data_IF_569797020547
#
_entry.id   IF_569797020547
#
_cell.length_a   1.000
_cell.length_b   1.000
_cell.length_c   1.000
_cell.angle_alpha   90.00
_cell.angle_beta   90.00
_cell.angle_gamma   90.00
#
_symmetry.space_group_name_H-M   'P 1'
#
loop_
_entity.id
_entity.type
_entity.pdbx_description
1 polymer ?
#
# COMPACT_ATOMS: atom_id res chain seq x y z
N UNK A 1 64.37 8.41 39.64
CA UNK A 1 64.06 7.27 38.70
C UNK A 1 62.65 6.96 39.44
N UNK A 2 61.35 7.93 38.37
CA UNK A 2 59.91 7.88 38.43
C UNK A 2 59.98 6.29 37.82
N UNK A 3 58.86 5.86 38.69
CA UNK A 3 57.34 5.34 37.68
C UNK A 3 56.18 5.92 38.63
N UNK A 4 55.19 6.42 38.19
CA UNK A 4 53.78 6.34 38.27
C UNK A 4 53.18 4.95 37.73
N UNK A 5 52.78 4.21 39.06
CA UNK A 5 51.58 3.63 38.27
C UNK A 5 50.36 4.10 38.30
N UNK A 6 49.88 3.79 36.74
CA UNK A 6 48.17 4.17 36.69
C UNK A 6 47.84 3.12 36.10
N UNK A 7 46.86 2.92 37.00
CA UNK A 7 45.90 1.48 36.97
C UNK A 7 45.00 2.45 35.56
N UNK A 8 45.04 2.18 35.02
CA UNK A 8 43.81 3.03 33.98
C UNK A 8 43.12 1.78 33.73
N UNK A 9 42.33 1.33 34.59
CA UNK A 9 41.00 0.46 34.33
C UNK A 9 40.21 1.04 33.30
N UNK A 10 40.08 0.76 31.95
CA UNK A 10 39.41 0.71 30.72
C UNK A 10 37.99 -0.22 30.82
N UNK A 11 37.16 0.10 31.61
CA UNK A 11 36.00 -0.25 31.53
C UNK A 11 35.77 -0.36 30.60
N UNK A 12 35.44 -1.23 29.34
CA UNK A 12 34.89 -1.30 27.98
C UNK A 12 33.39 -1.34 27.85
N UNK A 13 32.92 0.06 28.32
CA UNK A 13 31.76 0.17 27.54
C UNK A 13 31.71 -0.46 26.18
N UNK A 14 31.09 -1.87 26.20
CA UNK A 14 30.96 -2.61 25.39
C UNK A 14 29.39 -2.07 25.05
N UNK A 15 28.59 -0.45 24.85
CA UNK A 15 27.38 -0.47 23.74
C UNK A 15 27.20 -1.37 22.55
N UNK A 16 26.53 -2.57 23.11
CA UNK A 16 25.79 -3.19 22.16
C UNK A 16 24.80 -2.16 21.44
N UNK A 17 25.10 -1.48 20.41
CA UNK A 17 24.33 -0.58 19.48
C UNK A 17 23.80 -1.96 18.71
N UNK A 18 22.79 -2.16 19.30
CA UNK A 18 21.93 -2.97 18.16
C UNK A 18 21.56 -1.91 16.93
N UNK A 19 22.06 -2.16 15.78
CA UNK A 19 21.86 -1.68 14.51
C UNK A 19 20.43 -2.22 14.36
N UNK A 20 19.41 -1.89 14.66
CA UNK A 20 18.10 -2.09 14.13
C UNK A 20 18.43 -1.68 12.92
N UNK A 21 18.37 -2.82 11.55
CA UNK A 21 18.07 -2.41 10.21
C UNK A 21 16.92 -1.91 10.40
N UNK A 22 17.30 -0.70 9.32
CA UNK A 22 15.62 0.23 9.02
C UNK A 22 15.13 -0.45 8.26
N UNK A 23 13.86 -0.54 8.57
CA UNK A 23 12.86 -1.57 7.10
C UNK A 23 13.01 -0.16 6.13
N UNK A 24 13.24 -1.32 5.07
CA UNK A 24 13.38 -0.80 4.05
C UNK A 24 12.10 0.49 3.73
N UNK A 25 11.54 1.30 3.01
CA UNK A 25 11.54 2.44 3.10
C UNK A 25 9.94 1.40 1.72
N UNK A 26 8.66 1.45 1.64
CA UNK A 26 8.21 0.77 1.08
C UNK A 26 7.56 1.42 0.00
N UNK A 27 7.97 0.44 -1.00
CA UNK A 27 7.54 0.44 -2.83
C UNK A 27 6.49 -0.01 -2.85
N UNK A 28 5.10 1.20 -3.24
CA UNK A 28 3.54 0.37 -3.38
C UNK A 28 3.79 0.77 -5.17
N UNK A 29 3.34 -0.43 -6.01
CA UNK A 29 3.43 -0.67 -7.72
C UNK A 29 1.90 -0.35 -7.90
N UNK A 30 1.76 0.12 -8.87
CA UNK A 30 0.37 0.22 -9.42
C UNK A 30 -0.47 -0.91 -10.28
N UNK A 31 -1.58 -0.95 -9.84
CA UNK A 31 -2.69 -2.35 -9.67
C UNK A 31 -3.66 -1.57 -10.73
N UNK A 32 -4.28 -3.20 -11.38
CA UNK A 32 -5.30 -3.07 -12.17
C UNK A 32 -6.78 -4.05 -11.55
N UNK A 33 -7.57 -3.68 -12.39
CA UNK A 33 -8.67 -4.86 -11.64
C UNK A 33 -9.98 -4.51 -13.00
N UNK A 34 -10.43 -5.38 -12.95
CA UNK A 34 -11.66 -5.52 -14.09
C UNK A 34 -13.01 -6.28 -13.10
N UNK A 35 -13.67 -5.37 -13.71
CA UNK A 35 -14.99 -6.13 -12.95
C UNK A 35 -16.51 -5.09 -13.77
N UNK A 36 -17.75 -6.03 -13.70
CA UNK A 36 -19.02 -5.14 -14.27
C UNK A 36 -19.52 -3.58 -13.55
N UNK A 37 -20.44 -3.29 -14.34
CA UNK A 37 -20.81 -2.06 -13.72
C UNK A 37 -21.79 -2.10 -12.36
N UNK A 38 -21.81 -3.20 -12.11
CA UNK A 38 -22.85 -4.14 -11.28
C UNK A 38 -22.44 -5.11 -10.20
N UNK A 39 -21.27 -4.66 -10.17
CA UNK A 39 -20.30 -6.06 -9.52
C UNK A 39 -18.87 -5.14 -8.49
N UNK A 40 -18.87 -5.57 -7.19
CA UNK A 40 -18.30 -5.10 -6.92
C UNK A 40 -16.80 -6.01 -6.83
N UNK A 41 -15.69 -5.42 -6.59
CA UNK A 41 -14.01 -6.24 -6.83
C UNK A 41 -13.44 -6.08 -5.63
N UNK A 42 -12.69 -7.02 -5.33
CA UNK A 42 -11.48 -7.48 -4.10
C UNK A 42 -10.27 -7.50 -4.84
N UNK A 43 -9.75 -6.30 -4.62
CA UNK A 43 -8.10 -5.90 -5.34
C UNK A 43 -7.11 -5.83 -3.73
N UNK A 44 -6.38 -7.07 -3.90
CA UNK A 44 -5.27 -7.58 -3.66
C UNK A 44 -4.27 -6.37 -3.68
N UNK A 45 -3.93 -5.08 -3.24
CA UNK A 45 -2.98 -4.32 -3.79
C UNK A 45 -2.16 -4.16 -3.48
N UNK A 46 -1.85 -4.80 -1.98
CA UNK A 46 -0.26 -5.40 -1.58
C UNK A 46 0.21 -6.48 -2.04
N UNK A 47 0.01 -7.41 -3.05
CA UNK A 47 0.61 -8.25 -3.71
C UNK A 47 1.81 -7.94 -4.66
N UNK A 48 1.81 -6.70 -5.13
CA UNK A 48 2.95 -6.35 -5.74
C UNK A 48 3.77 -5.47 -5.27
N UNK A 49 3.45 -5.20 -4.15
CA UNK A 49 4.08 -3.99 -3.13
C UNK A 49 5.70 -4.64 -2.39
N UNK A 50 6.49 -3.69 -1.71
CA UNK A 50 7.82 -4.22 -1.09
C UNK A 50 7.92 -3.51 -0.31
N UNK A 51 7.88 -3.84 1.40
CA UNK A 51 8.20 -3.55 2.55
C UNK A 51 7.11 -2.52 2.97
N UNK A 52 5.96 -2.68 2.25
CA UNK A 52 4.50 -2.68 2.65
C UNK A 52 3.78 -3.58 3.56
N UNK A 53 3.33 -3.11 4.74
CA UNK A 53 2.45 -4.15 6.08
C UNK A 53 0.93 -3.97 6.04
N UNK A 54 0.82 -2.52 5.56
CA UNK A 54 -1.45 -2.14 5.69
C UNK A 54 -1.14 -1.52 4.57
N UNK A 55 -2.77 -1.20 3.91
CA UNK A 55 -2.73 0.15 3.16
C UNK A 55 -3.88 0.74 4.41
N UNK A 56 -3.29 2.25 4.53
CA UNK A 56 -3.82 2.94 5.28
C UNK A 56 -4.91 4.21 5.03
N UNK A 57 -4.73 4.51 3.51
CA UNK A 57 -5.59 5.87 3.04
C UNK A 57 -5.92 5.15 1.58
N UNK A 58 -6.94 5.48 1.24
CA UNK A 58 -7.76 4.94 -0.23
C UNK A 58 -8.20 6.28 -0.66
N UNK A 59 -8.17 7.12 -1.72
CA UNK A 59 -8.71 8.72 -2.45
C UNK A 59 -9.99 8.10 -3.26
N UNK A 60 -11.45 9.17 -3.18
CA UNK A 60 -12.55 8.26 -3.65
C UNK A 60 -12.22 8.16 -5.14
N UNK A 61 -12.68 7.57 -5.97
CA UNK A 61 -12.57 7.34 -7.50
C UNK A 61 -13.32 8.38 -8.17
N UNK A 62 -13.49 8.59 -9.04
CA UNK A 62 -14.44 9.73 -10.04
C UNK A 62 -15.99 9.05 -9.84
N UNK A 63 -15.98 7.89 -9.95
CA UNK A 63 -17.46 6.99 -10.15
C UNK A 63 -17.69 6.20 -9.07
N UNK A 64 -16.88 5.03 -8.93
CA UNK A 64 -17.61 4.22 -8.13
C UNK A 64 -16.91 4.69 -6.48
N UNK A 65 -17.01 3.51 -5.46
CA UNK A 65 -16.32 3.85 -4.06
C UNK A 65 -15.40 2.45 -3.91
N UNK A 66 -14.08 3.38 -3.05
CA UNK A 66 -13.22 2.66 -3.00
C UNK A 66 -13.07 2.86 -1.39
N UNK A 67 -13.11 1.06 -0.92
CA UNK A 67 -13.09 1.45 0.82
C UNK A 67 -11.55 0.07 1.16
N UNK A 68 -11.06 0.49 1.87
CA UNK A 68 -9.81 -0.60 2.33
C UNK A 68 -10.93 -1.04 3.32
N UNK A 69 -10.66 -2.70 3.27
CA UNK A 69 -10.93 -4.09 3.81
C UNK A 69 -10.04 -5.13 3.97
N UNK A 70 -9.40 -4.59 5.03
CA UNK A 70 -8.05 -5.69 6.10
C UNK A 70 -6.98 -4.59 5.40
N UNK A 71 -6.19 -5.88 4.29
CA UNK A 71 -5.32 -5.64 3.40
C UNK A 71 -5.45 -5.26 2.14
N UNK A 72 -6.71 -5.39 1.67
CA UNK A 72 -7.26 -4.91 0.17
C UNK A 72 -8.04 -3.87 0.25
N UNK A 73 -8.25 -3.74 -1.38
CA UNK A 73 -9.12 -2.13 -1.59
C UNK A 73 -10.72 -3.36 -1.88
N UNK A 74 -11.65 -2.62 -1.14
CA UNK A 74 -12.85 -3.11 -2.19
C UNK A 74 -13.13 -1.67 -2.94
N UNK A 75 -13.41 -2.24 -4.60
CA UNK A 75 -13.68 -1.15 -4.97
C UNK A 75 -15.38 -1.55 -6.08
N UNK A 76 -16.29 -0.81 -6.00
CA UNK A 76 -18.09 -0.82 -5.96
C UNK A 76 -17.89 0.33 -7.42
N UNK A 77 -18.43 0.03 -8.47
CA UNK A 77 -19.05 1.18 -9.42
C UNK A 77 -20.42 1.27 -8.76
N UNK A 78 -21.11 1.09 -7.87
CA UNK A 78 -22.43 1.99 -7.78
C UNK A 78 -23.27 1.72 -8.72
N UNK A 79 -23.36 0.99 -9.54
CA UNK A 79 -24.12 1.17 -11.23
C UNK A 79 -24.12 2.71 -11.45
N UNK A 80 -22.62 3.30 -11.29
CA UNK A 80 -22.81 4.80 -11.78
C UNK A 80 -22.10 4.78 -13.66
N UNK A 81 -22.17 3.05 -14.00
CA UNK A 81 -22.32 3.02 -15.67
C UNK A 81 -23.20 2.09 -15.71
N UNK A 82 -24.33 1.56 -15.66
CA UNK A 82 -25.50 0.87 -15.94
C UNK A 82 -26.04 1.39 -17.37
N UNK A 83 -25.16 2.13 -18.06
CA UNK A 83 -25.75 2.63 -19.11
C UNK A 83 -24.29 1.98 -20.31
N UNK A 84 -24.10 1.10 -19.99
CA UNK A 84 -22.81 0.35 -20.47
C UNK A 84 -23.43 -1.10 -21.50
N UNK A 85 -23.74 -0.59 -22.67
CA UNK A 85 -23.93 -2.20 -22.94
C UNK A 85 -23.18 -3.06 -23.40
N UNK A 86 -23.18 -4.16 -23.46
CA UNK A 86 -22.31 -5.48 -23.33
C UNK A 86 -20.83 -4.83 -24.65
N UNK A 87 -19.59 -5.27 -24.40
CA UNK A 87 -18.73 -5.25 -25.16
C UNK A 87 -18.12 -3.41 -25.00
N UNK A 88 -18.63 -2.99 -24.24
CA UNK A 88 -18.48 -1.44 -24.25
C UNK A 88 -17.50 -1.51 -22.35
N UNK A 89 -16.55 -0.37 -22.36
CA UNK A 89 -16.21 0.10 -20.67
C UNK A 89 -15.30 1.01 -20.93
N UNK A 90 -15.10 1.45 -19.61
CA UNK A 90 -14.92 2.35 -19.06
C UNK A 90 -14.01 2.39 -18.27
N UNK A 91 -13.04 3.29 -17.78
CA UNK A 91 -11.89 3.39 -16.85
C UNK A 91 -12.42 4.06 -15.35
N UNK A 92 -12.04 3.65 -14.18
CA UNK A 92 -11.91 4.69 -13.24
C UNK A 92 -10.63 4.46 -12.50
N UNK A 93 -10.43 5.27 -11.68
CA UNK A 93 -9.38 5.38 -10.86
C UNK A 93 -9.21 5.65 -9.91
N UNK A 94 -8.04 5.19 -8.54
CA UNK A 94 -7.96 6.10 -7.49
C UNK A 94 -6.73 5.69 -6.55
N UNK A 95 -6.06 6.43 -5.80
CA UNK A 95 -4.85 6.23 -5.24
C UNK A 95 -5.12 5.22 -4.15
N UNK A 96 -4.12 4.67 -3.76
CA UNK A 96 -3.63 3.90 -2.24
C UNK A 96 -2.37 4.58 -1.41
N UNK A 97 -2.84 4.45 -0.17
CA UNK A 97 -1.33 4.65 0.40
C UNK A 97 -1.34 3.68 1.05
N UNK A 98 -0.07 2.74 1.15
CA UNK A 98 0.75 1.96 1.57
C UNK A 98 1.40 2.39 2.76
N UNK A 99 1.99 1.48 4.11
CA UNK A 99 2.73 1.92 5.33
C UNK A 99 3.50 0.32 5.67
N UNK A 100 4.53 0.96 6.06
CA UNK A 100 5.83 0.13 6.62
C UNK A 100 5.36 0.21 8.19
N UNK A 101 5.72 -0.90 8.92
CA UNK A 101 6.36 -1.01 10.92
C UNK A 101 6.16 0.14 11.21
N UNK A 102 7.62 0.72 10.43
CA UNK A 102 8.44 2.06 10.58
C UNK A 102 7.39 3.39 10.76
N UNK A 103 6.51 3.22 10.21
CA UNK A 103 5.32 4.27 9.80
C UNK A 103 5.70 5.40 8.47
N UNK A 104 6.61 4.73 7.61
CA UNK A 104 7.08 5.57 6.02
C UNK A 104 5.86 4.90 5.21
N UNK A 105 5.96 5.76 3.94
CA UNK A 105 4.72 5.29 3.36
C UNK A 105 4.98 5.43 2.02
N UNK A 106 4.40 5.38 0.73
CA UNK A 106 4.16 5.11 -0.81
C UNK A 106 2.80 5.43 -1.26
N UNK A 107 2.48 5.41 -2.02
CA UNK A 107 1.51 5.94 -2.76
C UNK A 107 1.47 5.34 -4.31
N UNK A 108 0.50 4.46 -4.45
CA UNK A 108 0.17 3.91 -5.72
C UNK A 108 -0.92 4.22 -6.87
N UNK A 109 -1.49 3.81 -7.75
CA UNK A 109 -2.68 3.96 -8.80
C UNK A 109 -2.93 2.62 -8.93
N UNK A 110 -4.64 2.47 -8.87
CA UNK A 110 -5.64 1.86 -8.68
C UNK A 110 -6.58 2.11 -9.89
N UNK A 111 -5.93 1.42 -11.55
CA UNK A 111 -6.85 1.45 -12.57
C UNK A 111 -8.28 0.64 -12.83
N UNK A 112 -9.35 0.61 -12.84
CA UNK A 112 -10.40 0.26 -12.52
C UNK A 112 -11.15 -0.43 -14.14
N UNK A 113 -10.84 -1.57 -14.92
CA UNK A 113 -11.78 -1.24 -16.11
C UNK A 113 -13.31 -1.97 -15.73
N UNK A 114 -13.85 -1.28 -16.44
CA UNK A 114 -15.30 -1.09 -15.94
C UNK A 114 -16.52 -1.66 -17.11
N UNK A 115 -16.61 -3.31 -17.27
CA UNK A 115 -17.39 -3.69 -18.56
C UNK A 115 -18.89 -3.17 -17.75
N UNK A 116 -19.66 -3.23 -19.23
CA UNK A 116 -21.23 -3.27 -19.51
C UNK A 116 -21.65 -4.68 -19.20
N UNK A 117 -23.05 -4.56 -18.84
CA UNK A 117 -23.78 -6.20 -18.74
C UNK A 117 -24.96 -5.59 -19.51
N UNK A 118 -25.61 -6.84 -20.61
CA UNK A 118 -27.02 -7.08 -20.27
C UNK A 118 -27.58 -6.74 -19.30
N UNK A 119 -28.02 -6.26 -18.59
CA UNK A 119 -29.03 -6.26 -17.22
C UNK A 119 -30.66 -6.13 -17.78
#
# INVERSE_FOLDING_TARGET
MLRKNYIDILIGLIATFAISSAAASPIANDDQALTSENKPVRIPVLENDKDADQVTEVTRPNKGEARIIGKDVRYNPRGADDFLVTGHSRLDSFTYTVTNNSGETDVAVVTVTITGTDD
#
